data_IF_602039395932
#
_entry.id   IF_602039395932
#
_cell.length_a   1.000
_cell.length_b   1.000
_cell.length_c   1.000
_cell.angle_alpha   90.00
_cell.angle_beta   90.00
_cell.angle_gamma   90.00
#
_symmetry.space_group_name_H-M   'P 1'
#
loop_
_entity.id
_entity.type
_entity.pdbx_description
1 polymer ?
#
# COMPACT_ATOMS: atom_id res chain seq x y z
N UNK A 1 -8.81 -2.56 -10.28
CA UNK A 1 -8.08 -3.06 -11.56
C UNK A 1 -6.84 -4.18 -10.53
N UNK A 2 -6.48 -5.05 -11.04
CA UNK A 2 -5.25 -5.67 -10.30
C UNK A 2 -4.37 -5.88 -11.01
N UNK A 3 -3.03 -5.31 -10.92
CA UNK A 3 -1.93 -5.36 -11.59
C UNK A 3 -0.55 -6.58 -10.81
N UNK A 4 -0.13 -7.56 -12.01
CA UNK A 4 0.97 -8.20 -11.24
C UNK A 4 2.19 -8.01 -11.71
N UNK A 5 2.88 -8.12 -10.95
CA UNK A 5 4.70 -8.18 -11.57
C UNK A 5 5.15 -9.10 -11.43
N UNK A 6 6.50 -10.00 -11.42
CA UNK A 6 6.95 -11.18 -11.32
C UNK A 6 8.60 -10.67 -11.74
N UNK A 7 9.30 -11.79 -10.61
CA UNK A 7 10.88 -11.31 -11.19
C UNK A 7 11.69 -10.07 -10.12
N UNK A 8 12.62 -9.94 -10.02
CA UNK A 8 13.05 -8.56 -9.38
C UNK A 8 13.04 -7.30 -9.55
N UNK A 9 12.54 -6.73 -8.66
CA UNK A 9 12.30 -5.25 -8.69
C UNK A 9 13.65 -4.04 -8.58
N UNK A 10 13.77 -3.54 -9.55
CA UNK A 10 14.93 -2.64 -9.83
C UNK A 10 15.20 -1.43 -8.96
N UNK A 11 15.56 -1.23 -8.46
CA UNK A 11 15.42 0.28 -7.09
C UNK A 11 15.03 1.22 -8.64
N UNK A 12 14.21 2.13 -7.88
CA UNK A 12 14.18 3.50 -8.61
C UNK A 12 15.14 4.63 -8.38
N UNK A 13 15.89 4.41 -7.04
CA UNK A 13 16.83 6.21 -6.83
C UNK A 13 17.92 6.09 -8.37
N UNK A 14 18.50 4.57 -8.31
CA UNK A 14 19.57 5.00 -9.49
C UNK A 14 19.02 5.39 -11.08
N UNK A 15 17.84 5.30 -11.27
CA UNK A 15 17.27 5.64 -12.64
C UNK A 15 16.77 7.13 -12.12
N UNK A 16 16.48 7.68 -10.80
CA UNK A 16 16.65 9.16 -10.01
C UNK A 16 18.05 9.69 -10.41
N UNK A 17 18.80 8.71 -10.32
CA UNK A 17 20.11 9.78 -10.24
C UNK A 17 21.06 9.94 -11.29
N UNK A 18 20.44 9.04 -12.33
CA UNK A 18 21.05 9.01 -13.52
C UNK A 18 19.87 10.51 -14.66
N UNK A 19 18.79 10.66 -14.17
CA UNK A 19 17.69 11.35 -14.62
C UNK A 19 18.38 12.93 -14.32
N UNK A 20 18.48 12.98 -12.68
CA UNK A 20 18.92 14.46 -12.14
C UNK A 20 20.81 14.61 -12.87
N UNK A 21 21.62 13.62 -13.39
CA UNK A 21 22.49 14.12 -13.56
C UNK A 21 22.49 13.85 -15.49
N UNK A 22 22.15 13.30 -15.65
CA UNK A 22 21.99 13.38 -17.36
C UNK A 22 20.83 14.31 -18.04
N UNK A 23 19.61 14.06 -17.79
CA UNK A 23 18.57 14.66 -18.30
C UNK A 23 18.49 16.39 -17.61
N UNK A 24 18.50 16.27 -16.56
CA UNK A 24 18.60 18.27 -15.95
C UNK A 24 20.32 18.57 -15.74
N UNK A 25 21.38 17.75 -16.26
CA UNK A 25 22.58 18.79 -15.99
C UNK A 25 23.09 18.47 -14.15
N UNK A 26 22.44 17.83 -13.64
CA UNK A 26 23.09 17.91 -12.20
C UNK A 26 24.45 17.60 -11.97
N UNK A 27 24.60 18.41 -11.20
CA UNK A 27 26.52 18.25 -10.48
C UNK A 27 26.10 17.45 -9.02
N UNK A 28 26.66 16.11 -8.55
CA UNK A 28 26.49 15.62 -7.20
C UNK A 28 27.19 16.62 -6.17
N UNK A 29 26.68 17.15 -5.06
CA UNK A 29 27.68 18.19 -4.16
C UNK A 29 27.85 17.00 -2.97
N UNK A 30 28.26 15.94 -2.82
CA UNK A 30 28.69 15.43 -1.98
C UNK A 30 29.65 14.78 -1.72
N UNK A 31 30.35 15.19 -3.28
CA UNK A 31 31.97 14.95 -3.12
C UNK A 31 32.81 16.41 -3.06
N UNK A 32 32.55 17.42 -2.41
CA UNK A 32 32.80 18.41 -2.48
C UNK A 32 33.43 18.78 -0.58
N UNK A 33 34.58 19.84 -0.40
CA UNK A 33 34.94 19.72 0.90
C UNK A 33 34.11 20.13 2.19
N UNK A 34 32.96 20.53 2.06
CA UNK A 34 32.37 21.06 3.40
C UNK A 34 31.22 20.01 3.96
N UNK A 35 30.86 19.89 5.54
CA UNK A 35 30.33 19.22 5.87
C UNK A 35 29.26 18.62 5.39
N UNK A 36 28.57 17.65 5.54
CA UNK A 36 27.85 16.62 4.80
C UNK A 36 26.71 17.14 5.37
N UNK A 37 25.87 17.52 6.63
CA UNK A 37 24.97 17.66 7.55
C UNK A 37 24.58 18.89 6.60
N UNK A 38 25.10 19.55 6.12
CA UNK A 38 24.80 20.82 5.20
C UNK A 38 24.21 21.23 3.75
N UNK A 39 24.49 20.38 3.20
CA UNK A 39 24.27 19.98 1.50
C UNK A 39 22.82 19.54 1.12
N UNK A 40 22.40 20.02 0.18
CA UNK A 40 22.22 19.25 -0.78
C UNK A 40 22.22 18.31 -1.90
N UNK A 41 21.60 17.48 -1.96
CA UNK A 41 22.62 16.10 -3.31
C UNK A 41 22.41 16.61 -4.75
N UNK A 42 21.89 17.52 -5.00
CA UNK A 42 22.23 17.79 -6.62
C UNK A 42 22.17 19.55 -6.75
N UNK A 43 22.80 20.08 -7.75
CA UNK A 43 22.55 21.28 -7.92
C UNK A 43 22.66 20.95 -9.50
N UNK A 44 21.26 21.13 -10.13
CA UNK A 44 20.72 21.34 -11.45
C UNK A 44 20.49 22.07 -12.17
N UNK A 45 20.41 22.19 -13.68
CA UNK A 45 19.96 23.31 -14.11
C UNK A 45 20.35 24.28 -14.35
N UNK A 46 22.16 24.10 -14.60
CA UNK A 46 22.83 25.30 -13.99
C UNK A 46 23.08 26.12 -12.67
N UNK A 47 22.47 25.45 -11.49
CA UNK A 47 22.06 25.99 -10.39
C UNK A 47 20.60 26.64 -10.24
N UNK A 48 19.63 27.08 -11.51
CA UNK A 48 18.64 27.15 -11.11
C UNK A 48 17.46 26.26 -10.33
N UNK A 49 18.13 24.85 -10.00
CA UNK A 49 17.29 24.12 -9.51
C UNK A 49 18.14 23.34 -8.23
N UNK A 50 17.98 23.44 -6.90
CA UNK A 50 18.62 22.89 -5.88
C UNK A 50 17.17 21.31 -5.23
N UNK A 51 18.26 20.51 -5.46
CA UNK A 51 17.30 19.04 -5.53
C UNK A 51 18.06 18.42 -3.98
N UNK A 52 17.22 18.08 -2.98
CA UNK A 52 17.11 17.14 -2.24
C UNK A 52 16.47 15.76 -2.31
N UNK A 53 17.32 14.78 -2.52
CA UNK A 53 16.48 13.33 -3.04
C UNK A 53 16.74 12.65 -1.31
N UNK A 54 15.49 11.98 -1.33
CA UNK A 54 15.31 11.24 -0.44
C UNK A 54 14.27 9.95 -0.30
N UNK A 55 15.01 9.04 -0.29
CA UNK A 55 14.34 7.29 -0.07
C UNK A 55 13.46 7.03 0.50
N UNK A 56 12.68 6.62 0.57
CA UNK A 56 12.44 5.25 1.34
C UNK A 56 12.67 4.09 1.07
N UNK A 57 13.65 3.41 1.88
CA UNK A 57 14.20 2.59 1.91
C UNK A 57 14.17 1.56 3.10
N UNK A 58 13.48 1.73 4.11
CA UNK A 58 12.77 1.34 5.21
C UNK A 58 11.51 1.18 4.83
N UNK A 59 10.79 -0.30 4.83
CA UNK A 59 9.43 -0.71 4.64
C UNK A 59 8.72 -0.24 6.12
N UNK A 60 8.31 1.18 6.31
CA UNK A 60 7.56 1.21 7.40
C UNK A 60 6.53 0.46 8.01
N UNK A 61 6.00 -0.83 7.79
CA UNK A 61 6.06 -1.71 8.15
C UNK A 61 6.51 -2.01 9.32
N UNK A 62 7.25 -1.62 9.87
CA UNK A 62 7.93 -1.97 11.67
C UNK A 62 7.01 -0.93 12.50
N UNK A 63 7.04 0.08 11.87
CA UNK A 63 6.18 1.37 12.46
C UNK A 63 4.62 0.73 12.34
N UNK A 64 3.86 0.21 11.57
CA UNK A 64 2.62 -0.37 11.69
C UNK A 64 2.52 -1.21 12.40
N UNK A 65 3.35 -2.20 12.44
CA UNK A 65 3.09 -3.87 13.13
C UNK A 65 3.35 -3.23 14.24
N UNK A 66 4.08 -2.23 14.89
CA UNK A 66 3.79 -1.85 16.55
C UNK A 66 2.51 -0.87 16.82
N UNK A 67 2.27 -0.22 15.77
CA UNK A 67 0.56 -0.12 15.79
C UNK A 67 -0.54 -1.37 15.78
N UNK A 68 -0.64 -1.97 15.15
CA UNK A 68 -0.92 -3.29 14.91
C UNK A 68 -1.18 -3.92 16.26
N UNK A 69 0.02 -4.73 16.76
CA UNK A 69 -0.05 -4.64 18.11
C UNK A 69 -0.83 -4.24 19.01
N UNK A 70 -0.56 -3.31 19.18
CA UNK A 70 -1.26 -2.39 20.18
C UNK A 70 -3.19 -2.40 20.01
N UNK A 71 -3.23 -2.43 18.69
CA UNK A 71 -4.38 -2.64 18.45
C UNK A 71 -5.30 -4.12 18.13
N UNK A 72 -4.81 -4.97 17.98
CA UNK A 72 -4.86 -6.07 18.66
C UNK A 72 -5.06 -6.33 20.03
N UNK A 73 -4.60 -5.93 20.98
CA UNK A 73 -4.76 -5.77 22.81
C UNK A 73 -5.82 -4.86 22.70
N UNK A 74 -6.61 -4.74 21.75
CA UNK A 74 -8.17 -3.96 22.51
C UNK A 74 -9.30 -5.00 22.69
N UNK A 75 -10.13 -4.96 23.22
CA UNK A 75 -11.34 -5.94 23.31
C UNK A 75 -12.53 -6.19 22.11
N UNK A 76 -12.21 -4.72 20.84
CA UNK A 76 -13.05 -5.02 20.06
C UNK A 76 -12.16 -4.98 18.62
N UNK A 77 -11.05 -5.79 19.02
CA UNK A 77 -10.47 -6.34 17.35
C UNK A 77 -11.12 -6.99 16.92
N UNK A 78 -11.43 -7.12 15.55
CA UNK A 78 -12.28 -7.84 14.83
C UNK A 78 -11.27 -9.12 14.73
N UNK A 79 -12.01 -10.28 14.92
CA UNK A 79 -10.80 -11.69 14.76
C UNK A 79 -11.25 -11.79 12.47
N UNK A 80 -10.33 -12.21 12.50
CA UNK A 80 -10.17 -12.45 10.68
C UNK A 80 -9.13 -13.79 11.23
N UNK A 81 -9.54 -14.46 9.70
CA UNK A 81 -8.82 -15.79 10.10
C UNK A 81 -8.05 -16.02 8.67
N UNK A 82 -6.87 -16.14 8.64
CA UNK A 82 -5.88 -15.64 7.66
C UNK A 82 -5.35 -14.03 7.85
N UNK A 83 -5.04 -13.33 6.61
CA UNK A 83 -4.72 -12.26 6.46
C UNK A 83 -5.90 -11.16 5.85
N UNK A 84 -5.57 -9.93 6.37
CA UNK A 84 -6.87 -9.33 5.82
C UNK A 84 -5.92 -7.68 5.63
N UNK A 85 -6.92 -6.97 4.28
CA UNK A 85 -6.17 -5.60 4.53
C UNK A 85 -6.18 -4.65 5.74
N UNK A 86 -5.89 -3.81 6.38
CA UNK A 86 -5.47 -3.17 7.30
C UNK A 86 -7.12 -2.33 7.48
N UNK A 87 -7.60 -2.09 6.64
CA UNK A 87 -9.05 -0.71 5.99
C UNK A 87 -9.68 -2.10 7.09
N UNK A 88 -10.21 -3.47 6.69
CA UNK A 88 -10.69 -4.50 6.89
C UNK A 88 -11.00 -4.59 8.40
N UNK A 89 -9.79 -4.48 9.05
CA UNK A 89 -9.33 -4.61 10.59
C UNK A 89 -10.22 -3.08 11.34
N UNK A 90 -9.95 -1.89 10.59
CA UNK A 90 -10.19 -0.76 11.00
C UNK A 90 -12.01 -0.59 10.66
N UNK A 91 -11.91 -0.65 9.71
CA UNK A 91 -13.85 -0.60 9.42
C UNK A 91 -14.62 -1.28 10.79
N UNK A 92 -13.93 -2.71 11.16
CA UNK A 92 -14.98 -3.12 12.35
C UNK A 92 -14.46 -3.02 14.02
N UNK A 93 -13.80 -1.97 13.61
CA UNK A 93 -13.60 -1.46 15.27
C UNK A 93 -14.57 -0.29 15.83
N UNK A 94 -14.59 -0.57 17.09
CA UNK A 94 -16.15 0.89 17.96
C UNK A 94 -15.85 2.26 17.09
N UNK A 95 -13.79 2.62 17.16
CA UNK A 95 -13.55 4.08 16.61
C UNK A 95 -12.88 3.78 15.19
N UNK A 96 -13.33 3.58 14.00
CA UNK A 96 -12.43 3.32 13.17
C UNK A 96 -12.22 4.76 12.67
N UNK A 97 -12.10 5.85 12.81
CA UNK A 97 -11.83 7.12 12.46
C UNK A 97 -10.88 7.48 12.89
N UNK A 98 -10.88 7.12 14.81
CA UNK A 98 -9.93 7.49 15.20
C UNK A 98 -8.36 6.94 15.08
N UNK A 99 -8.88 5.39 14.97
CA UNK A 99 -7.61 4.73 14.90
C UNK A 99 -6.87 4.92 12.92
N UNK A 100 -8.07 5.08 11.95
CA UNK A 100 -7.34 5.82 11.05
C UNK A 100 -6.88 6.85 10.87
N UNK A 101 -6.82 8.03 11.85
CA UNK A 101 -6.07 8.90 12.25
C UNK A 101 -4.68 8.55 12.47
N UNK A 102 -5.06 7.68 13.63
CA UNK A 102 -3.52 6.85 13.92
C UNK A 102 -2.59 6.36 13.04
N UNK A 103 -3.22 5.43 11.91
CA UNK A 103 -2.55 5.30 10.99
C UNK A 103 -2.02 5.98 10.22
N UNK A 104 -2.88 6.91 9.89
CA UNK A 104 -1.93 8.26 9.05
C UNK A 104 -1.05 9.19 9.84
N UNK A 105 -1.04 9.23 11.45
CA UNK A 105 -0.19 10.28 12.08
C UNK A 105 1.26 9.03 11.84
N UNK A 106 1.20 7.99 11.77
CA UNK A 106 1.82 6.89 12.33
C UNK A 106 2.74 7.16 10.77
N UNK A 107 2.64 6.78 9.88
CA UNK A 107 3.04 6.91 8.58
C UNK A 107 3.56 8.04 8.36
N UNK A 108 2.83 9.10 8.36
CA UNK A 108 2.43 10.54 7.97
C UNK A 108 4.38 10.91 9.25
N UNK A 109 4.64 10.63 10.25
CA UNK A 109 5.84 11.13 10.49
C UNK A 109 7.73 10.74 10.02
N UNK A 110 7.38 9.27 9.27
CA UNK A 110 8.42 9.03 8.15
C UNK A 110 8.65 10.14 7.10
N UNK A 111 7.55 10.43 6.51
CA UNK A 111 7.44 11.54 5.39
C UNK A 111 7.77 13.10 5.94
N UNK A 112 7.27 13.41 7.15
CA UNK A 112 7.66 14.72 7.39
C UNK A 112 8.37 14.60 8.27
N UNK A 113 9.35 13.92 8.67
CA UNK A 113 10.98 13.69 8.94
C UNK A 113 11.70 13.94 7.47
N UNK A 114 11.61 13.12 6.46
CA UNK A 114 12.04 13.95 5.78
C UNK A 114 12.21 14.90 4.93
N UNK A 115 10.78 15.68 4.95
CA UNK A 115 10.47 17.23 4.41
C UNK A 115 11.22 17.90 5.57
N UNK A 116 11.38 17.79 6.69
CA UNK A 116 11.98 18.46 7.85
C UNK A 116 13.13 18.60 7.65
N UNK A 117 14.17 17.47 6.97
CA UNK A 117 15.33 17.38 7.05
C UNK A 117 15.83 18.16 5.77
N UNK A 118 14.87 17.76 4.49
CA UNK A 118 15.04 18.64 3.30
C UNK A 118 14.65 19.92 3.65
N UNK A 119 14.18 20.60 3.98
CA UNK A 119 13.68 21.76 4.77
C UNK A 119 15.27 22.68 5.33
N UNK A 120 15.92 21.77 5.68
CA UNK A 120 16.83 22.15 6.63
C UNK A 120 18.06 22.14 5.85
N UNK A 121 18.40 21.39 4.84
CA UNK A 121 19.54 21.25 3.52
C UNK A 121 19.18 22.42 2.74
N UNK A 122 18.24 22.27 2.22
CA UNK A 122 17.83 23.84 1.63
C UNK A 122 18.02 24.84 1.92
N UNK A 123 17.95 25.29 3.13
CA UNK A 123 18.40 26.20 3.90
C UNK A 123 19.79 26.89 3.93
N UNK A 124 20.22 25.35 4.28
CA UNK A 124 21.57 25.52 4.64
C UNK A 124 22.50 26.01 3.33
N UNK A 125 21.80 25.07 1.73
CA UNK A 125 22.52 25.38 1.01
C UNK A 125 21.74 27.26 0.56
N UNK A 126 20.81 27.16 0.36
CA UNK A 126 20.46 28.86 0.14
C UNK A 126 21.77 29.72 1.03
N UNK A 127 21.74 29.38 2.22
CA UNK A 127 23.03 30.33 2.62
C UNK A 127 24.22 30.80 2.29
N UNK A 128 24.53 29.29 1.50
CA UNK A 128 26.08 29.00 1.31
C UNK A 128 26.49 29.39 0.00
N UNK A 129 25.14 29.49 -0.67
CA UNK A 129 25.21 29.75 -2.43
C UNK A 129 24.32 30.60 -2.18
N UNK A 130 24.16 31.59 -2.45
CA UNK A 130 23.02 32.57 -2.18
C UNK A 130 22.79 32.85 -3.70
N UNK A 131 21.69 32.86 -4.44
CA UNK A 131 21.37 32.66 -5.49
C UNK A 131 19.82 33.58 -5.55
N UNK A 132 19.79 34.62 -6.41
CA UNK A 132 18.61 35.35 -6.46
C UNK A 132 17.43 34.79 -7.38
N UNK A 133 17.64 33.45 -8.07
CA UNK A 133 16.87 33.05 -8.66
C UNK A 133 17.08 31.50 -8.41
N UNK A 134 16.11 30.75 -7.53
CA UNK A 134 16.76 29.24 -7.39
C UNK A 134 15.16 28.66 -6.64
N UNK A 135 14.73 27.04 -7.45
CA UNK A 135 14.02 26.61 -6.91
C UNK A 135 14.56 25.66 -6.26
N UNK A 136 14.02 24.97 -4.92
CA UNK A 136 13.97 24.31 -3.83
C UNK A 136 12.92 22.85 -4.04
N UNK A 137 13.82 22.19 -4.66
CA UNK A 137 12.67 20.88 -4.94
C UNK A 137 13.21 19.36 -3.98
N UNK A 138 12.24 19.15 -2.97
CA UNK A 138 12.76 18.20 -2.53
C UNK A 138 12.15 16.54 -3.78
N UNK A 139 12.67 16.00 -3.85
CA UNK A 139 12.73 14.51 -4.50
C UNK A 139 12.70 13.59 -3.44
N UNK A 140 11.13 12.62 -3.57
CA UNK A 140 11.27 11.87 -2.47
C UNK A 140 10.92 10.29 -3.34
N UNK A 141 11.69 9.42 -3.36
CA UNK A 141 11.53 8.46 -3.97
C UNK A 141 10.82 7.25 -3.54
N UNK A 142 9.90 6.49 -3.80
CA UNK A 142 9.09 5.12 -2.96
C UNK A 142 9.63 3.98 -3.54
N UNK A 143 11.23 2.82 -3.02
CA UNK A 143 11.99 1.95 -3.61
C UNK A 143 10.76 0.90 -4.07
N UNK A 144 9.90 0.52 -3.16
CA UNK A 144 9.20 -0.60 -3.42
C UNK A 144 7.91 -0.49 -2.04
N UNK A 145 7.41 0.13 -1.03
CA UNK A 145 6.94 0.22 -0.07
C UNK A 145 5.34 0.90 -0.40
N UNK A 146 4.69 -0.39 -0.38
CA UNK A 146 2.89 -0.45 -0.38
C UNK A 146 2.27 0.80 0.63
N UNK A 147 3.07 0.69 1.88
CA UNK A 147 2.25 1.07 2.63
C UNK A 147 2.27 3.03 2.64
N UNK A 148 3.34 3.36 1.46
CA UNK A 148 3.36 4.89 0.96
C UNK A 148 3.02 5.05 -0.41
N UNK A 149 1.61 5.24 -0.29
CA UNK A 149 0.52 5.22 -1.47
C UNK A 149 0.37 6.41 -2.05
N UNK A 150 0.15 7.16 -3.54
CA UNK A 150 0.17 8.50 -4.03
C UNK A 150 -0.60 9.20 -3.18
N UNK A 151 -1.76 8.71 -2.41
CA UNK A 151 -2.83 9.56 -2.19
C UNK A 151 -2.41 9.92 -1.16
N UNK A 152 -2.21 8.82 -0.31
CA UNK A 152 -1.58 9.49 1.67
C UNK A 152 -0.47 10.25 1.59
N UNK A 153 0.45 9.66 0.29
CA UNK A 153 1.27 10.56 0.37
C UNK A 153 0.95 12.30 0.06
N UNK A 154 0.61 12.24 -0.94
CA UNK A 154 0.36 13.65 -1.46
C UNK A 154 -0.72 14.57 0.26
N UNK A 155 -1.77 13.55 0.83
CA UNK A 155 -2.59 14.44 1.43
C UNK A 155 -1.54 14.68 2.59
N UNK A 156 -0.72 13.97 3.18
CA UNK A 156 0.66 14.02 4.26
C UNK A 156 1.07 15.22 3.69
N UNK A 157 1.82 15.56 3.23
CA UNK A 157 2.48 16.24 2.28
C UNK A 157 1.69 17.60 2.23
N UNK A 158 1.09 17.68 1.36
CA UNK A 158 0.05 18.37 1.24
C UNK A 158 -0.68 19.63 2.24
N UNK A 159 -1.53 18.89 3.29
CA UNK A 159 -1.01 19.57 4.92
C UNK A 159 -0.08 20.24 5.65
N UNK A 160 1.04 19.07 5.09
CA UNK A 160 2.58 19.97 6.44
C UNK A 160 3.08 21.20 4.92
N UNK A 161 2.90 21.33 4.40
CA UNK A 161 3.44 22.26 3.86
C UNK A 161 2.60 23.96 3.63
N UNK A 162 1.34 23.56 3.93
CA UNK A 162 0.63 24.60 4.85
C UNK A 162 0.57 25.07 5.91
N UNK A 163 1.16 24.34 7.09
CA UNK A 163 1.69 24.59 8.18
C UNK A 163 2.01 25.52 8.14
N UNK A 164 1.52 26.70 9.43
CA UNK A 164 2.13 27.89 9.74
C UNK A 164 2.46 27.98 10.93
N UNK A 165 3.64 28.27 11.37
CA UNK A 165 4.21 28.68 12.54
C UNK A 165 4.03 30.66 13.15
N UNK A 166 3.29 31.14 13.51
CA UNK A 166 3.03 32.66 13.01
C UNK A 166 2.58 33.05 12.14
N UNK A 167 3.22 33.70 11.37
CA UNK A 167 3.03 34.50 9.98
C UNK A 167 4.28 33.35 9.24
N UNK A 168 4.76 32.75 9.00
CA UNK A 168 5.84 31.75 8.39
C UNK A 168 4.85 30.49 8.19
N UNK A 169 5.69 30.16 7.14
CA UNK A 169 5.35 29.08 6.67
C UNK A 169 6.47 27.52 7.27
N UNK A 170 6.27 26.80 7.89
CA UNK A 170 6.76 25.93 8.78
C UNK A 170 8.17 24.93 7.99
N UNK A 171 7.89 25.14 6.54
CA UNK A 171 8.35 24.58 5.71
C UNK A 171 9.28 25.47 4.20
N UNK A 172 9.12 26.90 4.88
CA UNK A 172 9.32 27.66 4.03
C UNK A 172 10.31 27.63 2.86
N UNK A 173 11.62 26.61 2.83
CA UNK A 173 12.53 26.67 2.36
C UNK A 173 12.49 25.26 1.29
N UNK A 174 11.68 24.73 1.06
CA UNK A 174 10.87 24.28 0.24
C UNK A 174 10.20 24.43 -0.78
N UNK A 175 10.15 24.50 -2.15
CA UNK A 175 9.52 25.58 -3.32
C UNK A 175 8.41 24.45 -3.75
N UNK A 176 9.19 22.55 -3.78
CA UNK A 176 8.16 21.76 -4.32
C UNK A 176 8.79 20.48 -3.95
N UNK A 177 7.39 19.57 -3.93
CA UNK A 177 7.99 18.20 -3.78
C UNK A 177 7.66 17.44 -4.59
N UNK A 178 8.45 16.19 -5.38
CA UNK A 178 8.08 15.63 -6.32
C UNK A 178 8.11 14.01 -5.87
N UNK A 179 6.97 13.63 -5.91
CA UNK A 179 6.86 12.29 -5.48
C UNK A 179 7.18 11.00 -6.41
N UNK A 180 7.85 9.90 -6.38
CA UNK A 180 7.62 9.21 -7.31
C UNK A 180 7.74 7.76 -6.82
N UNK A 181 6.86 7.16 -7.58
CA UNK A 181 6.73 5.33 -7.06
C UNK A 181 6.62 4.85 -8.42
N UNK A 182 7.17 3.31 -8.40
CA UNK A 182 6.80 2.32 -9.54
C UNK A 182 6.07 0.83 -8.66
N UNK A 183 5.81 1.21 -7.36
CA UNK A 183 5.18 0.37 -6.38
C UNK A 183 3.15 0.33 -6.25
N UNK A 184 3.07 1.82 -6.85
CA UNK A 184 1.84 1.88 -7.52
C UNK A 184 1.49 2.50 -8.49
N UNK A 185 0.57 1.67 -9.10
CA UNK A 185 0.26 2.11 -10.70
C UNK A 185 -1.16 1.96 -11.36
N UNK A 186 -1.47 2.08 -12.51
CA UNK A 186 -2.87 2.12 -12.77
C UNK A 186 -2.47 2.19 -14.16
N UNK A 187 -3.67 1.29 -15.15
CA UNK A 187 -3.89 0.95 -16.73
C UNK A 187 -4.66 2.14 -17.34
N UNK A 188 -3.87 2.96 -18.19
CA UNK A 188 -4.27 3.86 -19.29
C UNK A 188 -4.27 3.82 -20.48
N UNK A 189 -5.28 3.21 -21.34
CA UNK A 189 -5.27 3.10 -22.76
C UNK A 189 -4.36 1.94 -23.07
N UNK A 190 -4.18 0.76 -22.18
CA UNK A 190 -4.23 -0.32 -22.21
C UNK A 190 -2.39 -0.61 -21.80
N UNK A 191 -1.62 1.22 -21.21
CA UNK A 191 -0.30 0.76 -20.47
C UNK A 191 -0.89 1.40 -19.05
N UNK A 192 0.61 0.44 -18.89
CA UNK A 192 1.28 0.81 -17.45
C UNK A 192 1.56 2.23 -17.11
N UNK A 193 1.07 2.90 -16.04
CA UNK A 193 0.98 3.73 -15.88
C UNK A 193 1.24 4.17 -14.69
N UNK A 194 2.39 4.87 -13.97
CA UNK A 194 2.79 5.06 -12.81
C UNK A 194 2.64 6.88 -12.42
N UNK A 195 2.45 7.01 -11.16
CA UNK A 195 2.15 8.55 -10.64
C UNK A 195 3.46 9.30 -10.35
N UNK A 196 3.48 10.51 -10.75
CA UNK A 196 4.00 11.31 -10.58
C UNK A 196 3.83 12.73 -9.72
N UNK A 197 3.49 12.75 -8.55
CA UNK A 197 2.86 13.29 -7.33
C UNK A 197 3.56 14.70 -7.21
N UNK A 198 3.05 15.50 -7.72
CA UNK A 198 4.00 17.37 -7.77
C UNK A 198 2.99 18.44 -6.17
N UNK A 199 3.87 18.58 -5.57
CA UNK A 199 3.17 19.51 -4.43
C UNK A 199 3.80 20.83 -4.08
N UNK A 200 3.31 22.02 -4.67
CA UNK A 200 3.57 23.37 -4.51
C UNK A 200 4.36 23.75 -2.72
N UNK A 201 5.14 23.76 -2.53
CA UNK A 201 5.33 25.29 -1.08
C UNK A 201 4.75 26.56 -1.52
N UNK A 202 4.79 26.92 -0.68
CA UNK A 202 4.70 28.58 0.29
C UNK A 202 5.62 29.54 -1.22
N UNK A 203 6.76 28.78 -1.27
CA UNK A 203 7.49 29.33 -2.27
C UNK A 203 7.04 29.80 -3.71
N UNK A 204 6.12 28.82 -4.29
CA UNK A 204 5.01 29.23 -5.84
C UNK A 204 4.06 29.93 -5.72
N UNK A 205 3.63 29.91 -4.54
CA UNK A 205 2.02 31.06 -4.41
C UNK A 205 3.42 32.42 -4.53
N UNK A 206 4.23 32.80 -3.83
CA UNK A 206 4.73 33.52 -4.14
C UNK A 206 5.54 34.14 -5.30
N UNK A 207 6.00 33.22 -6.12
CA UNK A 207 6.73 33.15 -7.45
C UNK A 207 6.58 31.85 -8.20
N UNK A 208 5.24 32.23 -9.02
CA UNK A 208 4.72 31.29 -9.64
C UNK A 208 5.25 30.63 -10.66
N UNK A 209 6.95 31.56 -11.30
CA UNK A 209 7.64 30.80 -12.26
C UNK A 209 8.30 29.50 -11.50
N UNK A 210 8.16 29.40 -10.42
CA UNK A 210 9.13 27.84 -10.06
C UNK A 210 8.07 27.18 -10.05
N UNK A 211 6.65 27.13 -10.06
CA UNK A 211 5.61 26.09 -10.36
C UNK A 211 6.10 25.74 -11.89
N UNK A 212 6.67 26.84 -12.67
CA UNK A 212 6.48 26.04 -14.01
C UNK A 212 7.97 25.64 -14.15
N UNK A 213 9.01 25.80 -13.15
CA UNK A 213 10.21 24.87 -13.51
C UNK A 213 10.21 23.29 -12.72
N UNK A 214 9.15 23.53 -11.66
CA UNK A 214 8.60 21.38 -11.28
C UNK A 214 7.88 21.10 -12.40
N UNK A 215 7.30 21.62 -13.06
CA UNK A 215 6.26 20.91 -14.01
C UNK A 215 7.31 20.79 -15.33
N UNK A 216 8.23 21.61 -15.81
CA UNK A 216 8.82 21.28 -16.50
C UNK A 216 9.88 19.74 -15.95
N UNK A 217 10.62 19.55 -14.77
CA UNK A 217 11.33 18.58 -13.95
C UNK A 217 10.09 17.15 -14.61
N UNK A 218 8.98 17.23 -13.96
CA UNK A 218 7.67 16.37 -14.11
C UNK A 218 7.65 15.83 -15.36
N UNK A 219 7.49 16.86 -16.59
CA UNK A 219 7.36 16.84 -17.56
C UNK A 219 8.85 15.52 -18.32
N UNK A 220 9.83 16.52 -17.66
CA UNK A 220 11.08 15.57 -18.26
C UNK A 220 11.15 13.88 -17.73
N UNK A 221 10.62 13.82 -16.92
CA UNK A 221 10.97 12.62 -15.72
C UNK A 221 10.08 12.00 -16.88
N UNK A 222 8.44 12.38 -17.49
CA UNK A 222 7.88 11.17 -17.50
C UNK A 222 7.89 11.10 -19.29
N UNK A 223 8.85 11.95 -20.05
CA UNK A 223 8.97 11.52 -21.34
C UNK A 223 10.70 10.98 -21.42
N UNK A 224 11.18 10.96 -20.09
CA UNK A 224 12.92 10.38 -20.21
C UNK A 224 13.18 9.06 -21.48
N UNK A 225 12.35 7.98 -21.05
CA UNK A 225 12.84 6.87 -22.04
C UNK A 225 11.37 7.35 -22.85
N UNK A 226 11.08 7.98 -23.91
CA UNK A 226 10.26 8.11 -25.19
C UNK A 226 8.51 7.28 -24.11
N UNK A 227 8.22 7.55 -22.89
CA UNK A 227 6.70 7.50 -22.74
C UNK A 227 5.84 8.39 -23.54
N UNK A 228 4.42 8.34 -23.31
CA UNK A 228 3.92 9.09 -23.27
C UNK A 228 3.68 10.06 -21.91
N UNK A 229 3.40 11.47 -21.54
CA UNK A 229 2.71 11.62 -20.31
C UNK A 229 1.18 11.65 -20.74
N UNK A 230 0.71 11.53 -19.49
CA UNK A 230 -0.97 11.78 -19.43
C UNK A 230 -1.63 11.88 -18.08
N UNK A 231 -2.28 13.63 -18.86
CA UNK A 231 -3.10 14.28 -18.02
C UNK A 231 -3.74 13.16 -17.03
N UNK A 232 -3.22 13.63 -15.66
CA UNK A 232 -3.65 13.20 -14.04
C UNK A 232 -5.48 13.23 -13.62
N UNK A 233 -5.60 11.96 -13.87
CA UNK A 233 -7.71 12.42 -12.62
C UNK A 233 -6.80 12.31 -11.95
N UNK A 234 -7.88 11.54 -10.58
CA UNK A 234 -7.96 11.69 -9.23
C UNK A 234 -6.65 10.55 -8.78
N UNK A 235 -5.79 11.14 -8.13
CA UNK A 235 -4.73 10.13 -7.49
C UNK A 235 -5.43 8.78 -6.72
N UNK A 236 -6.51 8.77 -7.10
CA UNK A 236 -7.11 7.39 -6.09
C UNK A 236 -6.92 6.60 -7.07
N UNK A 237 -7.19 6.32 -8.21
CA UNK A 237 -6.82 5.56 -9.55
C UNK A 237 -6.10 4.79 -9.32
N UNK A 238 -4.76 5.07 -8.48
CA UNK A 238 -3.69 4.27 -8.59
C UNK A 238 -3.62 2.80 -7.66
N UNK A 239 -3.42 1.79 -7.88
CA UNK A 239 -3.31 0.58 -7.29
C UNK A 239 -2.09 0.00 -6.54
N UNK A 240 -1.73 -0.72 -5.45
CA UNK A 240 -0.73 -1.13 -5.43
C UNK A 240 -0.19 -2.79 -6.49
N UNK A 241 0.32 -2.75 -7.12
CA UNK A 241 1.24 -3.59 -7.48
C UNK A 241 1.52 -4.78 -6.71
N UNK A 242 1.10 -5.92 -6.78
CA UNK A 242 1.35 -7.39 -6.59
C UNK A 242 2.46 -8.15 -6.58
N UNK A 243 3.22 -8.51 -6.26
CA UNK A 243 4.65 -8.90 -6.78
C UNK A 243 4.44 -10.09 -6.34
N UNK A 244 4.04 -11.44 -7.67
CA UNK A 244 4.11 -13.00 -7.56
C UNK A 244 5.76 -13.30 -7.80
N UNK A 245 6.09 -14.06 -6.38
CA UNK A 245 6.91 -15.02 -6.91
C UNK A 245 7.33 -15.88 -7.55
N UNK A 246 8.51 -16.20 -8.50
CA UNK A 246 8.62 -17.62 -9.20
C UNK A 246 8.31 -18.44 -8.99
N UNK A 247 8.63 -18.92 -7.44
CA UNK A 247 8.22 -20.64 -7.15
C UNK A 247 7.46 -19.86 -5.65
N UNK A 248 6.14 -20.42 -5.46
CA UNK A 248 5.61 -19.81 -4.27
C UNK A 248 4.82 -21.42 -3.89
N UNK A 249 4.87 -22.00 -2.74
CA UNK A 249 3.94 -22.98 -2.32
C UNK A 249 2.42 -22.96 -2.86
N UNK A 250 2.04 -24.22 -2.47
CA UNK A 250 1.00 -24.40 -3.34
C UNK A 250 -0.04 -23.29 -2.65
N UNK A 251 -0.32 -23.31 -1.43
CA UNK A 251 -1.35 -22.55 -0.90
C UNK A 251 -1.41 -21.11 -1.21
N UNK A 252 -0.01 -20.76 -1.41
CA UNK A 252 -0.05 -19.23 -2.08
C UNK A 252 -0.51 -19.04 -3.79
N UNK A 253 -0.04 -19.94 -4.21
CA UNK A 253 -0.81 -19.95 -5.62
C UNK A 253 -2.35 -20.25 -5.52
N UNK A 254 -2.66 -20.84 -5.24
CA UNK A 254 -4.24 -21.26 -4.54
C UNK A 254 -4.92 -19.67 -4.19
N UNK A 255 -4.06 -18.76 -3.26
CA UNK A 255 -4.50 -17.39 -2.89
C UNK A 255 -4.42 -16.42 -4.60
N UNK A 256 -3.52 -16.92 -4.88
CA UNK A 256 -3.32 -15.95 -5.87
C UNK A 256 -4.19 -16.49 -7.22
N UNK A 257 -4.66 -17.46 -7.81
CA UNK A 257 -5.59 -17.94 -8.47
C UNK A 257 -7.01 -17.27 -8.21
N UNK A 258 -7.20 -17.61 -6.97
CA UNK A 258 -8.63 -17.16 -6.51
C UNK A 258 -8.65 -15.16 -6.60
N UNK A 259 -7.65 -14.50 -6.42
CA UNK A 259 -7.41 -13.25 -6.39
C UNK A 259 -7.42 -12.60 -8.13
N UNK A 260 -7.11 -13.93 -9.03
CA UNK A 260 -7.13 -13.28 -10.03
C UNK A 260 -8.49 -13.88 -10.87
N UNK A 261 -9.21 -14.70 -9.73
CA UNK A 261 -11.13 -15.19 -10.68
C UNK A 261 -11.72 -15.23 -9.20
N UNK A 262 -12.08 -14.07 -8.93
CA UNK A 262 -12.69 -14.16 -6.97
C UNK A 262 -14.15 -14.32 -7.22
N UNK A 263 -14.66 -15.61 -7.26
CA UNK A 263 -15.61 -16.53 -7.70
C UNK A 263 -16.71 -16.11 -6.64
N UNK A 264 -15.90 -15.86 -5.49
CA UNK A 264 -17.40 -15.82 -4.49
C UNK A 264 -17.71 -14.25 -4.15
N UNK A 265 -17.25 -13.03 -4.92
CA UNK A 265 -17.03 -11.79 -4.95
C UNK A 265 -18.96 -11.67 -5.20
N UNK A 266 -18.98 -12.33 -6.17
CA UNK A 266 -20.67 -12.15 -6.64
C UNK A 266 -21.77 -12.44 -5.77
N UNK A 267 -21.11 -13.82 -4.83
CA UNK A 267 -22.27 -14.01 -3.98
C UNK A 267 -22.62 -12.88 -2.71
N UNK A 268 -23.79 -12.78 -2.47
CA UNK A 268 -24.52 -12.23 -1.39
C UNK A 268 -24.04 -12.78 0.21
N UNK A 269 -23.97 -12.11 0.99
CA UNK A 269 -23.55 -11.94 2.27
C UNK A 269 -24.20 -13.81 3.06
N UNK A 270 -25.12 -13.95 2.94
CA UNK A 270 -26.36 -15.21 3.01
C UNK A 270 -25.75 -16.08 2.01
N UNK A 271 -25.70 -16.07 1.00
CA UNK A 271 -25.20 -16.99 -0.10
C UNK A 271 -23.44 -17.71 0.55
N UNK A 272 -22.64 -16.20 0.31
CA UNK A 272 -21.55 -16.97 1.10
C UNK A 272 -21.36 -17.51 2.29
N UNK A 273 -22.46 -17.49 3.30
CA UNK A 273 -22.37 -18.15 4.89
C UNK A 273 -22.78 -19.25 4.43
N UNK A 274 -23.90 -19.53 3.51
CA UNK A 274 -24.41 -21.27 3.08
C UNK A 274 -23.38 -22.10 2.46
N UNK A 275 -21.94 -21.34 2.28
CA UNK A 275 -21.21 -21.96 1.14
C UNK A 275 -20.35 -22.03 1.91
N UNK A 276 -19.69 -21.00 2.90
CA UNK A 276 -18.71 -21.39 4.12
C UNK A 276 -19.47 -22.69 4.99
N UNK A 277 -20.76 -22.92 5.70
CA UNK A 277 -21.51 -23.94 6.51
C UNK A 277 -20.67 -24.93 5.43
N UNK A 278 -20.84 -25.30 4.22
CA UNK A 278 -20.62 -26.79 3.68
C UNK A 278 -19.76 -26.94 3.71
N UNK A 279 -18.69 -25.95 3.06
CA UNK A 279 -17.16 -26.31 3.48
C UNK A 279 -16.91 -26.49 4.38
N UNK A 280 -16.84 -25.72 5.92
CA UNK A 280 -16.58 -26.26 7.80
C UNK A 280 -16.89 -27.53 7.23
N UNK A 281 -18.87 -28.10 7.71
CA UNK A 281 -18.84 -29.38 7.08
C UNK A 281 -17.91 -30.64 6.34
N UNK A 282 -17.55 -30.25 5.10
CA UNK A 282 -17.09 -31.19 4.52
C UNK A 282 -15.19 -30.98 5.30
N UNK A 283 -14.53 -30.04 5.70
CA UNK A 283 -13.53 -29.40 6.35
C UNK A 283 -13.68 -30.80 7.60
N UNK A 284 -14.70 -30.78 8.54
CA UNK A 284 -15.14 -31.53 9.79
C UNK A 284 -14.48 -33.15 9.20
N UNK A 285 -15.24 -33.21 8.31
CA UNK A 285 -15.34 -34.67 7.27
C UNK A 285 -13.88 -34.87 7.03
N UNK A 286 -13.15 -33.90 6.54
CA UNK A 286 -11.73 -35.08 5.78
C UNK A 286 -10.57 -34.82 7.01
N UNK A 287 -11.07 -34.01 7.99
CA UNK A 287 -9.70 -33.35 8.86
C UNK A 287 -10.27 -34.26 10.13
N UNK A 288 -11.58 -34.73 10.80
CA UNK A 288 -11.50 -35.24 12.41
C UNK A 288 -11.47 -36.88 12.52
N UNK A 289 -10.67 -37.11 12.95
CA UNK A 289 -10.67 -39.16 13.41
C UNK A 289 -12.49 -39.35 13.62
N UNK A 290 -12.57 -40.55 13.16
CA UNK A 290 -13.64 -41.10 12.67
C UNK A 290 -14.65 -40.85 12.18
N UNK A 291 -14.74 -39.83 11.22
CA UNK A 291 -15.73 -39.00 10.25
C UNK A 291 -15.99 -40.85 9.61
N UNK A 292 -17.40 -40.58 9.83
CA UNK A 292 -18.13 -41.62 8.77
C UNK A 292 -18.13 -41.86 7.06
N UNK A 293 -17.75 -40.03 6.87
CA UNK A 293 -17.52 -40.33 5.39
C UNK A 293 -15.92 -40.07 5.49
N UNK A 294 -15.67 -40.62 4.75
CA UNK A 294 -13.44 -40.88 3.98
C UNK A 294 -13.70 -39.92 2.42
N UNK A 295 -13.46 -38.73 2.75
CA UNK A 295 -12.75 -38.36 1.45
C UNK A 295 -11.62 -38.85 0.56
N UNK A 296 -11.67 -38.29 -0.90
CA UNK A 296 -10.81 -38.99 -1.30
C UNK A 296 -9.76 -38.19 -1.35
N UNK A 297 -8.38 -38.51 -1.56
CA UNK A 297 -7.36 -37.23 -1.33
C UNK A 297 -7.43 -35.64 -2.38
N UNK A 298 -8.42 -36.06 -3.83
CA UNK A 298 -8.49 -35.30 -3.92
C UNK A 298 -9.71 -34.07 -3.93
N UNK A 299 -10.71 -34.64 -3.34
CA UNK A 299 -11.82 -34.41 -2.51
C UNK A 299 -11.19 -33.20 -1.33
N UNK A 300 -10.29 -34.40 -0.52
CA UNK A 300 -9.83 -33.04 0.56
C UNK A 300 -8.58 -32.05 0.14
N UNK A 301 -8.07 -32.11 -0.67
CA UNK A 301 -7.50 -30.99 -1.33
C UNK A 301 -8.25 -29.98 -1.78
N UNK A 302 -9.24 -30.33 -2.45
CA UNK A 302 -10.69 -29.31 -2.86
C UNK A 302 -11.06 -28.77 -1.83
N UNK A 303 -11.00 -29.16 -1.08
CA UNK A 303 -11.99 -28.21 0.63
C UNK A 303 -10.90 -28.08 1.09
N UNK A 304 -9.79 -27.73 1.36
CA UNK A 304 -8.78 -27.15 2.04
C UNK A 304 -8.54 -25.96 0.76
N UNK A 305 -8.43 -25.94 -0.56
CA UNK A 305 -8.62 -24.87 -1.40
C UNK A 305 -9.81 -24.00 -0.92
N UNK A 306 -10.77 -24.57 -1.43
CA UNK A 306 -12.11 -23.97 -1.37
C UNK A 306 -12.16 -23.05 0.41
N UNK A 307 -11.34 -23.29 1.78
CA UNK A 307 -11.88 -23.17 2.69
C UNK A 307 -10.09 -21.57 2.68
N UNK A 308 -9.47 -22.24 1.89
CA UNK A 308 -8.64 -20.90 1.85
C UNK A 308 -9.46 -19.73 1.13
N UNK A 309 -9.61 -19.90 -0.14
CA UNK A 309 -10.49 -19.20 -1.53
C UNK A 309 -11.62 -18.40 -0.61
N UNK A 310 -12.02 -19.05 0.77
CA UNK A 310 -13.35 -18.15 1.49
C UNK A 310 -12.71 -17.33 2.71
N UNK A 311 -11.54 -17.73 2.89
CA UNK A 311 -10.62 -17.06 4.27
C UNK A 311 -10.36 -15.75 3.42
N UNK A 312 -9.60 -15.71 2.66
CA UNK A 312 -9.40 -14.73 0.92
C UNK A 312 -10.58 -13.91 1.34
N UNK A 313 -11.92 -14.15 0.52
CA UNK A 313 -12.68 -13.75 0.50
C UNK A 313 -13.49 -12.75 2.19
N UNK A 314 -13.57 -13.10 2.98
CA UNK A 314 -13.82 -12.96 3.93
C UNK A 314 -13.09 -11.48 4.33
N UNK A 315 -11.94 -11.98 4.19
CA UNK A 315 -10.67 -10.62 4.15
C UNK A 315 -10.93 -9.44 3.71
N UNK A 316 -11.19 -9.81 2.12
CA UNK A 316 -11.15 -8.64 1.16
C UNK A 316 -12.60 -8.25 1.67
N UNK A 317 -13.64 -8.29 2.17
CA UNK A 317 -14.79 -7.79 2.19
C UNK A 317 -14.70 -7.48 3.52
N UNK A 318 -13.44 -7.79 4.51
CA UNK A 318 -13.44 -6.78 5.91
C UNK A 318 -14.84 -7.92 6.93
N UNK A 319 -15.12 -8.71 6.33
CA UNK A 319 -16.27 -9.90 7.23
C UNK A 319 -15.52 -10.38 8.47
N UNK A 320 -15.76 -9.79 9.49
CA UNK A 320 -15.10 -10.81 10.68
C UNK A 320 -15.36 -12.30 10.60
N UNK A 321 -14.55 -13.42 11.07
CA UNK A 321 -15.36 -14.71 11.03
C UNK A 321 -16.08 -15.22 12.55
N UNK A 322 -16.58 -14.11 13.18
CA UNK A 322 -17.38 -14.30 14.44
C UNK A 322 -18.57 -14.08 14.07
N UNK A 323 -18.81 -13.39 12.39
CA UNK A 323 -20.40 -13.84 12.55
C UNK A 323 -20.20 -14.67 11.33
N UNK A 324 -19.80 -15.72 11.28
CA UNK A 324 -19.96 -16.73 10.92
C UNK A 324 -20.23 -18.09 11.60
N UNK A 325 -20.19 -18.04 12.87
CA UNK A 325 -20.17 -18.81 14.00
C UNK A 325 -21.42 -20.20 13.77
N UNK A 326 -20.43 -21.36 13.60
CA UNK A 326 -21.64 -22.55 13.18
C UNK A 326 -22.39 -22.63 14.42
N UNK A 327 -23.68 -22.95 14.03
CA UNK A 327 -25.20 -23.86 15.05
C UNK A 327 -24.84 -25.02 14.59
N UNK A 328 -25.55 -25.84 14.71
CA UNK A 328 -26.43 -27.10 14.87
C UNK A 328 -27.23 -27.09 13.63
N UNK A 329 -28.24 -26.45 13.85
CA UNK A 329 -29.45 -25.92 12.65
C UNK A 329 -28.48 -25.84 11.53
N UNK A 330 -27.63 -24.93 11.26
CA UNK A 330 -27.07 -24.57 9.86
C UNK A 330 -25.78 -26.24 9.59
N UNK A 331 -25.20 -26.41 10.11
CA UNK A 331 -24.45 -27.74 10.29
C UNK A 331 -25.81 -28.58 9.15
N UNK A 332 -26.15 -28.76 9.84
CA UNK A 332 -27.40 -30.04 9.44
C UNK A 332 -28.04 -28.91 7.87
N UNK A 333 -28.22 -28.20 7.91
CA UNK A 333 -28.98 -27.19 7.03
C UNK A 333 -27.60 -27.85 5.60
N UNK A 334 -26.53 -27.10 5.95
CA UNK A 334 -25.38 -27.72 5.29
C UNK A 334 -25.24 -29.04 4.69
N UNK A 335 -24.95 -30.01 5.50
CA UNK A 335 -25.33 -31.41 5.20
C UNK A 335 -26.52 -31.46 4.35
N UNK A 336 -27.92 -31.26 4.56
CA UNK A 336 -29.37 -31.63 4.11
C UNK A 336 -28.36 -30.77 2.41
N UNK A 337 -28.21 -29.67 2.06
CA UNK A 337 -28.07 -29.35 1.06
C UNK A 337 -26.97 -29.63 0.06
N UNK A 338 -25.84 -30.27 0.64
CA UNK A 338 -24.94 -31.54 0.38
C UNK A 338 -25.41 -32.59 0.03
N UNK A 339 -26.69 -33.33 0.22
CA UNK A 339 -27.20 -34.74 0.10
C UNK A 339 -26.11 -36.01 0.96
N UNK A 340 -25.65 -35.05 1.87
CA UNK A 340 -25.18 -35.95 3.15
C UNK A 340 -26.50 -37.18 4.08
N UNK A 341 -25.53 -38.38 3.88
CA UNK A 341 -26.56 -39.16 4.58
C UNK A 341 -26.53 -39.78 6.22
N UNK A 342 -27.58 -39.63 6.65
CA UNK A 342 -28.04 -39.46 8.02
C UNK A 342 -27.17 -39.76 8.78
N UNK A 343 -26.06 -40.64 8.26
CA UNK A 343 -25.23 -41.11 9.84
C UNK A 343 -24.21 -39.76 9.75
N UNK A 344 -23.68 -39.48 8.86
CA UNK A 344 -23.51 -38.15 8.70
C UNK A 344 -23.39 -36.86 9.69
N UNK A 345 -24.70 -36.96 9.46
CA UNK A 345 -25.84 -35.69 10.28
C UNK A 345 -25.83 -36.09 11.87
N UNK A 346 -25.99 -37.01 12.09
CA UNK A 346 -25.54 -37.51 13.35
C UNK A 346 -24.76 -37.40 14.16
N UNK A 347 -23.37 -38.37 13.04
CA UNK A 347 -21.86 -38.01 13.53
C UNK A 347 -21.46 -36.38 13.88
N UNK A 348 -22.25 -35.34 12.88
CA UNK A 348 -21.92 -33.99 13.33
C UNK A 348 -22.73 -33.54 15.02
N UNK A 349 -23.88 -33.79 14.66
CA UNK A 349 -24.47 -33.67 15.85
C UNK A 349 -24.26 -34.22 17.44
N UNK A 350 -22.92 -35.42 17.19
CA UNK A 350 -22.53 -35.92 18.59
C UNK A 350 -21.22 -35.30 18.87
N UNK A 351 -20.57 -34.61 18.32
CA UNK A 351 -19.19 -33.66 18.42
C UNK A 351 -19.46 -32.57 19.16
N UNK A 352 -20.26 -32.11 19.32
CA UNK A 352 -20.48 -31.06 20.18
C UNK A 352 -20.86 -31.19 21.70
N UNK A 353 -21.16 -32.64 22.04
CA UNK A 353 -21.46 -33.02 23.16
C UNK A 353 -20.58 -33.68 24.14
N UNK A 354 -19.13 -33.86 23.43
CA UNK A 354 -17.83 -33.62 23.79
C UNK A 354 -17.25 -32.68 24.59
#
# INVERSE_FOLDING_TARGET
MRIERTGKVEPLTPQVIRFLTQALGGVSLDDSQSPEAMRIDYSCMRGLLAVELKTFEEPGTERLDNLADQLRARDDWPMFLGSAPMQSFIKNMDDPEGVQRRVLDRIGRGIINHLKKANRQLEAHRRGFPRRNMVRLLLLVNEDHEIYDPHTVSYILWHAVRRRDGDRALYEHVDGIMFLTQRHATVRSGKLTYPIVTIEGMGCHDHPWKGDVLDLVARRWATRNGYDEVESGSVEEFTTIDHIPEVAPRHERWRTEYKRRPYLSRLSKEELRDRFDEVAVLSALSMLKNSPLRLTQEQGLSVIRQFGDFMQELGDRGIPITEFQQTDEREAAAARRLGLPKNVIDWLASMKRR
#
